data_IF_158559795063
#
_entry.id   IF_158559795063
#
_cell.length_a   1.000
_cell.length_b   1.000
_cell.length_c   1.000
_cell.angle_alpha   90.00
_cell.angle_beta   90.00
_cell.angle_gamma   90.00
#
_symmetry.space_group_name_H-M   'P 1'
#
loop_
_entity.id
_entity.type
_entity.pdbx_description
1 polymer ?
#
# COMPACT_ATOMS: atom_id res chain seq x y z
N UNK A 1 15.63 -31.37 -7.88
CA UNK A 1 15.26 -29.93 -7.18
C UNK A 1 15.81 -29.72 -5.50
N UNK A 2 16.69 -29.07 -5.92
CA UNK A 2 17.44 -28.99 -4.02
C UNK A 2 16.04 -27.56 -3.90
N UNK A 3 15.40 -27.74 -2.80
CA UNK A 3 14.48 -27.13 -2.29
C UNK A 3 15.26 -25.98 -1.84
N UNK A 4 15.21 -24.69 -2.53
CA UNK A 4 16.91 -23.35 -2.05
C UNK A 4 15.74 -22.89 -0.46
N UNK A 5 16.38 -23.22 0.66
CA UNK A 5 15.80 -22.22 1.79
C UNK A 5 15.42 -21.02 1.98
N UNK A 6 14.36 -20.83 2.44
CA UNK A 6 13.38 -19.68 2.64
C UNK A 6 14.29 -18.72 3.28
N UNK A 7 14.80 -17.22 3.17
CA UNK A 7 15.93 -16.61 3.62
C UNK A 7 15.61 -15.22 3.73
N UNK A 8 14.25 -14.72 2.78
CA UNK A 8 13.70 -13.18 2.42
C UNK A 8 12.42 -13.02 3.09
N UNK A 9 11.77 -12.40 3.77
CA UNK A 9 10.58 -12.11 3.82
C UNK A 9 10.19 -10.37 3.31
N UNK A 10 9.47 -10.16 2.16
CA UNK A 10 8.95 -9.48 1.47
C UNK A 10 7.42 -8.46 1.23
N UNK A 11 7.16 -7.42 1.58
CA UNK A 11 6.14 -7.06 1.40
C UNK A 11 6.24 -5.85 0.47
N UNK A 12 4.44 -5.43 -0.35
CA UNK A 12 4.79 -4.83 -1.48
C UNK A 12 5.27 -3.11 -0.68
N UNK A 13 5.25 -2.72 0.13
CA UNK A 13 5.07 -1.61 0.52
C UNK A 13 6.47 -1.25 1.08
N UNK A 14 7.17 -2.71 1.55
CA UNK A 14 8.72 -2.44 1.52
C UNK A 14 9.43 -2.14 0.38
N UNK A 15 9.24 -3.21 -0.88
CA UNK A 15 9.57 -2.72 -1.94
C UNK A 15 9.25 -1.11 -2.37
N UNK A 16 8.31 -0.55 -2.18
CA UNK A 16 7.94 0.87 -2.55
C UNK A 16 8.96 1.53 -2.10
N UNK A 17 9.37 1.18 -0.24
CA UNK A 17 10.28 2.09 0.05
C UNK A 17 11.82 2.37 -0.48
N UNK A 18 11.78 1.38 -0.60
CA UNK A 18 13.00 0.49 -0.83
C UNK A 18 13.38 1.22 -2.84
N UNK A 19 12.30 1.41 -3.49
CA UNK A 19 12.02 2.06 -5.05
C UNK A 19 12.53 3.72 -4.47
N UNK A 20 11.45 4.25 -3.39
CA UNK A 20 11.57 5.48 -2.94
C UNK A 20 13.29 5.95 -3.00
N UNK A 21 14.07 4.91 -1.78
CA UNK A 21 15.23 5.20 -1.72
C UNK A 21 16.58 5.46 -3.19
N UNK A 22 16.03 4.43 -3.60
CA UNK A 22 16.92 3.94 -5.29
C UNK A 22 16.74 5.17 -6.30
N UNK A 23 15.12 6.08 -6.15
CA UNK A 23 15.17 7.58 -6.83
C UNK A 23 14.91 8.27 -6.07
N UNK A 24 15.70 8.79 -4.74
CA UNK A 24 15.37 9.57 -4.25
C UNK A 24 15.90 11.22 -4.97
N UNK A 25 16.69 11.11 -6.07
CA UNK A 25 16.85 11.95 -6.47
C UNK A 25 16.06 12.31 -7.56
N UNK A 26 15.42 11.78 -8.37
CA UNK A 26 14.34 11.87 -9.36
C UNK A 26 13.03 12.87 -8.30
N UNK A 27 12.95 11.79 -7.26
CA UNK A 27 11.66 12.58 -6.28
C UNK A 27 11.96 13.79 -5.99
N UNK A 28 13.47 14.39 -5.26
CA UNK A 28 13.87 15.31 -4.65
C UNK A 28 13.58 16.28 -6.18
N UNK A 29 13.96 16.12 -7.20
CA UNK A 29 13.88 17.27 -8.55
C UNK A 29 12.46 17.45 -9.08
N UNK A 30 11.33 16.13 -8.85
CA UNK A 30 9.65 16.33 -8.88
C UNK A 30 9.43 17.60 -7.49
N UNK A 31 9.81 17.58 -6.78
CA UNK A 31 9.12 18.30 -5.87
C UNK A 31 9.90 20.01 -5.46
N UNK A 32 11.02 19.72 -5.81
CA UNK A 32 12.03 20.88 -4.99
C UNK A 32 13.09 21.26 -6.26
N UNK A 33 12.89 20.78 -7.22
CA UNK A 33 13.99 21.53 -7.93
C UNK A 33 13.84 22.36 -9.02
N UNK A 34 12.76 23.00 -8.92
CA UNK A 34 12.21 24.73 -8.54
C UNK A 34 12.37 25.43 -8.13
N UNK A 35 12.20 25.21 -6.98
CA UNK A 35 12.25 25.76 -5.55
C UNK A 35 13.22 26.53 -4.91
N UNK A 36 13.68 27.58 -4.99
CA UNK A 36 14.89 28.59 -5.08
C UNK A 36 14.91 28.42 -3.00
N UNK A 37 14.09 27.68 -2.34
CA UNK A 37 14.20 27.64 -1.24
C UNK A 37 13.87 26.38 -0.29
N UNK A 38 14.57 25.51 -0.99
CA UNK A 38 13.98 23.72 -0.82
C UNK A 38 14.58 23.60 0.75
N UNK A 39 13.59 22.74 1.33
CA UNK A 39 13.95 22.08 2.68
C UNK A 39 14.76 21.70 3.47
N UNK A 40 15.22 20.94 1.97
CA UNK A 40 16.70 19.93 2.25
C UNK A 40 17.76 20.29 0.89
N UNK A 41 18.77 20.05 1.33
CA UNK A 41 19.62 19.34 -0.10
C UNK A 41 19.44 18.04 -0.73
N UNK A 42 19.76 17.89 -2.05
CA UNK A 42 19.91 16.31 -2.24
C UNK A 42 20.17 15.67 -1.40
N UNK A 43 21.08 15.89 -0.68
CA UNK A 43 22.30 15.15 0.10
C UNK A 43 21.55 14.44 1.54
N UNK A 44 20.87 15.76 1.85
CA UNK A 44 19.91 15.71 3.13
C UNK A 44 18.49 14.86 2.84
N UNK A 45 18.08 14.83 1.53
CA UNK A 45 17.17 14.22 1.32
C UNK A 45 17.12 12.66 1.30
N UNK A 46 18.54 12.78 0.43
CA UNK A 46 18.93 10.95 0.43
C UNK A 46 18.87 10.55 1.41
N UNK A 47 19.58 11.12 2.41
CA UNK A 47 19.89 10.35 3.80
C UNK A 47 18.70 10.16 4.45
N UNK A 48 17.61 10.58 4.19
CA UNK A 48 16.19 10.85 5.01
C UNK A 48 15.74 9.60 4.66
N UNK A 49 15.85 9.58 3.19
CA UNK A 49 15.05 7.82 1.91
C UNK A 49 16.03 6.81 2.63
N UNK A 50 17.16 6.97 2.77
CA UNK A 50 17.93 5.92 3.45
C UNK A 50 17.56 5.50 4.90
N UNK A 51 17.41 6.85 5.90
CA UNK A 51 16.81 5.83 7.20
C UNK A 51 15.14 5.85 7.25
N UNK A 52 14.72 6.37 6.96
CA UNK A 52 13.32 6.04 6.37
C UNK A 52 12.87 4.42 5.60
N UNK A 53 13.66 4.10 5.24
CA UNK A 53 14.08 2.68 4.70
C UNK A 53 14.57 1.64 5.60
N UNK A 54 15.67 1.83 6.39
CA UNK A 54 15.90 1.20 8.01
C UNK A 54 15.12 1.25 8.91
N UNK A 55 14.25 2.40 9.36
CA UNK A 55 13.17 2.48 10.21
C UNK A 55 11.88 1.55 9.56
N UNK A 56 11.76 1.62 8.30
CA UNK A 56 10.99 0.46 7.91
C UNK A 56 11.07 -0.80 7.78
N UNK A 57 12.52 -1.76 7.64
CA UNK A 57 12.91 -2.44 7.72
C UNK A 57 12.76 -3.07 9.20
N UNK A 58 13.43 -2.20 9.78
CA UNK A 58 13.62 -2.39 11.23
C UNK A 58 12.16 -2.04 12.35
N UNK A 59 10.71 -2.36 11.22
CA UNK A 59 9.29 -1.94 11.85
C UNK A 59 9.02 -1.03 13.24
N UNK A 60 10.51 0.58 12.69
CA UNK A 60 10.19 1.45 14.49
C UNK A 60 8.75 1.96 13.45
N UNK A 61 8.04 2.64 15.02
CA UNK A 61 7.03 2.39 15.17
C UNK A 61 6.26 3.94 14.46
N UNK A 62 5.81 4.28 13.39
CA UNK A 62 5.69 5.65 12.67
C UNK A 62 4.08 6.31 12.77
N UNK A 63 4.36 7.01 13.39
CA UNK A 63 3.05 8.28 13.53
C UNK A 63 2.79 9.02 12.27
N UNK A 64 1.59 8.58 11.37
CA UNK A 64 1.63 9.64 10.80
C UNK A 64 -0.47 9.30 10.54
N UNK A 65 -0.54 10.80 10.49
CA UNK A 65 -2.27 10.75 10.44
C UNK A 65 -2.88 10.66 8.92
N UNK A 66 -1.73 10.67 8.40
CA UNK A 66 -2.53 10.04 6.22
C UNK A 66 -2.60 8.52 6.97
N UNK A 67 -2.06 7.89 7.17
CA UNK A 67 -2.03 6.36 7.07
C UNK A 67 -3.00 5.91 8.04
N UNK A 68 -3.32 6.81 9.21
CA UNK A 68 -4.30 6.54 10.04
C UNK A 68 -5.62 6.82 9.37
N UNK A 69 -5.85 7.94 8.54
CA UNK A 69 -6.92 8.28 7.62
C UNK A 69 -6.77 7.09 6.79
N UNK A 70 -5.93 6.73 5.82
CA UNK A 70 -6.10 5.52 5.26
C UNK A 70 -7.04 3.76 5.71
N UNK A 71 -5.98 4.05 6.95
CA UNK A 71 -6.46 2.69 7.56
C UNK A 71 -8.60 3.14 7.90
N UNK A 72 -8.47 4.10 8.78
CA UNK A 72 -9.61 4.47 8.74
C UNK A 72 -11.02 4.50 7.86
N UNK A 73 -10.43 4.65 6.70
CA UNK A 73 -11.20 4.61 5.33
C UNK A 73 -11.52 3.46 4.37
N UNK A 74 -10.33 2.66 4.99
CA UNK A 74 -10.41 1.29 3.97
C UNK A 74 -11.22 0.51 5.20
N UNK A 75 -11.30 0.50 6.35
CA UNK A 75 -12.03 0.20 7.56
C UNK A 75 -13.43 -0.16 7.47
N UNK A 76 -14.09 1.86 7.05
CA UNK A 76 -15.53 1.92 7.02
C UNK A 76 -16.19 1.15 5.68
N UNK A 77 -15.20 1.40 4.56
CA UNK A 77 -15.70 0.33 3.38
C UNK A 77 -15.82 -0.80 4.00
N UNK A 78 -14.89 -1.37 4.22
CA UNK A 78 -15.13 -3.06 4.34
C UNK A 78 -15.97 -3.06 5.40
N UNK A 79 -16.40 -2.41 6.59
CA UNK A 79 -17.59 -2.44 7.01
C UNK A 79 -19.18 -2.15 6.29
N UNK A 80 -19.06 -1.49 5.14
CA UNK A 80 -20.16 -1.33 4.33
C UNK A 80 -20.26 -2.25 3.92
N UNK A 81 -19.45 -2.89 3.18
CA UNK A 81 -19.73 -4.42 2.15
C UNK A 81 -20.05 -5.28 3.06
N UNK A 82 -19.48 -5.68 4.00
CA UNK A 82 -19.51 -6.55 4.50
C UNK A 82 -20.98 -6.77 5.43
N UNK A 83 -21.70 -5.43 5.61
CA UNK A 83 -22.38 -4.87 6.32
C UNK A 83 -22.46 -5.53 7.71
N UNK A 84 -21.03 -5.08 8.78
CA UNK A 84 -20.65 -5.65 9.54
C UNK A 84 -20.11 -4.56 10.58
N UNK A 85 -19.71 -4.11 11.71
CA UNK A 85 -19.49 -3.00 12.73
C UNK A 85 -18.07 -3.51 12.69
N UNK A 86 -17.30 -2.40 12.81
CA UNK A 86 -15.73 -2.44 13.14
C UNK A 86 -15.51 -2.61 14.69
N UNK A 87 -14.17 -3.76 14.69
CA UNK A 87 -14.08 -3.41 15.86
C UNK A 87 -12.76 -2.39 16.12
N UNK A 88 -12.12 -2.11 14.84
CA UNK A 88 -10.91 -0.83 15.53
C UNK A 88 -11.53 0.14 14.88
N UNK A 89 -12.52 0.50 14.52
CA UNK A 89 -12.87 1.72 14.36
C UNK A 89 -14.01 1.93 14.30
N UNK A 90 -14.40 3.39 15.26
CA UNK A 90 -15.23 3.90 16.14
C UNK A 90 -16.04 4.79 14.67
N UNK A 91 -17.53 4.23 13.93
CA UNK A 91 -18.11 4.90 13.21
C UNK A 91 -19.19 5.55 13.60
N UNK A 92 -19.65 6.79 13.45
CA UNK A 92 -20.31 7.85 13.92
C UNK A 92 -21.16 8.13 12.45
N UNK A 93 -22.31 8.75 12.70
CA UNK A 93 -23.05 9.65 11.55
C UNK A 93 -22.85 10.88 11.64
N UNK A 94 -22.41 11.50 10.52
CA UNK A 94 -22.60 13.16 10.37
C UNK A 94 -24.28 13.18 9.56
N UNK A 95 -24.75 13.97 10.10
CA UNK A 95 -25.65 14.65 9.86
C UNK A 95 -25.58 16.46 9.46
N UNK A 96 -26.31 16.23 8.43
CA UNK A 96 -26.21 18.01 8.07
C UNK A 96 -27.48 18.82 9.36
N UNK A 97 -26.86 20.20 9.06
CA UNK A 97 -28.29 21.16 9.76
C UNK A 97 -29.41 20.26 9.74
N UNK A 98 -30.18 21.40 10.21
CA UNK A 98 -31.84 20.59 10.47
C UNK A 98 -32.64 21.95 9.19
N UNK A 99 -32.95 21.16 7.97
CA UNK A 99 -33.41 21.76 6.52
C UNK A 99 -34.89 21.36 6.79
N UNK A 100 -36.22 21.99 7.14
CA UNK A 100 -37.30 21.92 6.87
C UNK A 100 -37.67 20.74 8.04
N UNK A 101 -37.36 20.44 9.17
CA UNK A 101 -37.38 19.56 10.28
C UNK A 101 -36.98 18.47 9.86
N UNK A 102 -35.36 18.15 8.70
CA UNK A 102 -34.98 17.26 8.36
C UNK A 102 -33.47 17.09 8.47
N UNK A 103 -33.28 15.98 9.03
CA UNK A 103 -31.63 16.10 8.88
C UNK A 103 -30.97 14.87 7.85
N UNK A 104 -30.59 15.22 6.88
CA UNK A 104 -29.74 14.29 6.05
C UNK A 104 -28.49 13.99 6.22
N UNK A 105 -28.13 12.75 6.06
CA UNK A 105 -26.58 11.75 6.30
C UNK A 105 -26.02 12.24 5.15
N UNK A 106 -24.59 13.41 5.63
CA UNK A 106 -23.77 13.71 5.09
C UNK A 106 -22.41 13.23 5.12
N UNK A 107 -22.37 12.47 6.01
CA UNK A 107 -20.82 12.07 5.92
C UNK A 107 -20.97 10.71 7.10
N UNK A 108 -19.77 9.92 7.65
CA UNK A 108 -18.94 9.14 8.03
C UNK A 108 -18.17 9.80 9.04
N UNK A 109 -18.14 9.32 10.21
CA UNK A 109 -16.99 9.87 10.98
C UNK A 109 -16.48 8.50 11.35
N UNK A 110 -15.31 8.43 11.80
CA UNK A 110 -14.26 7.64 12.04
C UNK A 110 -13.91 7.89 12.89
N UNK A 111 -13.47 7.14 14.25
CA UNK A 111 -12.12 7.54 15.22
C UNK A 111 -11.31 6.56 15.16
N UNK A 112 -10.15 6.32 14.74
CA UNK A 112 -9.05 5.32 15.07
C UNK A 112 -7.58 6.51 15.56
N UNK A 113 -6.74 5.35 16.35
CA UNK A 113 -5.25 6.19 16.74
C UNK A 113 -5.58 7.47 17.71
N UNK A 114 -6.99 7.64 18.66
CA UNK A 114 -7.80 9.13 18.96
C UNK A 114 -7.73 10.17 18.02
N UNK A 115 -7.75 9.87 16.88
CA UNK A 115 -7.85 10.97 15.89
C UNK A 115 -9.50 10.73 15.01
N UNK A 116 -9.95 11.77 14.61
CA UNK A 116 -11.22 11.97 14.27
C UNK A 116 -11.08 11.99 12.74
N UNK A 117 -11.72 11.08 11.76
CA UNK A 117 -11.77 11.68 10.41
C UNK A 117 -13.19 11.55 9.59
N UNK A 118 -13.64 12.72 9.00
CA UNK A 118 -14.89 12.79 8.37
C UNK A 118 -14.55 12.65 7.10
N UNK A 119 -15.37 11.69 6.26
CA UNK A 119 -15.68 11.29 5.23
C UNK A 119 -17.17 11.32 4.72
N UNK A 120 -17.09 11.76 3.60
CA UNK A 120 -18.34 12.23 2.99
C UNK A 120 -19.19 10.64 2.47
N UNK A 121 -20.16 11.08 2.43
CA UNK A 121 -21.36 9.82 2.59
C UNK A 121 -21.31 9.25 1.01
N UNK A 122 -21.36 10.53 -0.08
CA UNK A 122 -21.32 10.08 -1.41
C UNK A 122 -20.19 9.10 -1.82
N UNK A 123 -18.85 9.57 -1.33
CA UNK A 123 -17.70 8.74 -1.26
C UNK A 123 -17.70 7.43 -0.84
N UNK A 124 -18.01 7.32 0.58
CA UNK A 124 -18.19 6.13 1.01
C UNK A 124 -19.30 5.10 0.49
N UNK A 125 -20.35 5.62 -0.49
CA UNK A 125 -21.13 4.56 -1.05
C UNK A 125 -20.32 4.34 -2.25
N UNK A 126 -19.86 5.23 -3.41
CA UNK A 126 -19.44 4.69 -4.41
C UNK A 126 -18.44 4.00 -4.45
N UNK A 127 -17.30 3.98 -3.44
CA UNK A 127 -16.71 2.89 -3.12
C UNK A 127 -17.18 1.32 -2.53
N UNK A 128 -18.44 1.68 -1.80
CA UNK A 128 -18.84 0.65 -1.34
C UNK A 128 -19.73 -0.02 -2.52
N UNK A 129 -20.48 0.89 -3.39
CA UNK A 129 -20.96 -0.14 -4.62
C UNK A 129 -20.06 -0.75 -5.27
N UNK A 130 -19.29 0.01 -5.87
CA UNK A 130 -18.52 -0.35 -6.69
C UNK A 130 -17.86 -2.04 -6.07
N UNK A 131 -17.41 -2.28 -4.94
CA UNK A 131 -16.90 -3.62 -4.43
C UNK A 131 -17.91 -4.17 -3.67
N UNK A 132 -18.98 -3.93 -4.06
CA UNK A 132 -20.42 -4.74 -3.65
C UNK A 132 -19.97 -6.49 -4.25
N UNK A 133 -19.80 -7.54 -3.39
CA UNK A 133 -19.49 -8.80 -3.46
C UNK A 133 -18.10 -8.99 -3.46
N UNK A 134 -17.20 -8.05 -3.10
CA UNK A 134 -15.84 -8.60 -2.96
C UNK A 134 -15.41 -9.03 -1.73
N UNK A 135 -14.19 -9.58 -2.01
CA UNK A 135 -13.61 -10.19 -0.80
C UNK A 135 -12.34 -9.20 0.54
N UNK A 136 -12.90 -8.74 1.06
CA UNK A 136 -11.89 -7.44 1.89
C UNK A 136 -10.77 -8.42 2.43
N UNK A 137 -8.94 -7.22 2.79
CA UNK A 137 -8.49 -8.15 3.31
C UNK A 137 -8.02 -9.24 3.76
N UNK A 138 -7.98 -9.89 1.97
CA UNK A 138 -7.49 -11.20 1.83
C UNK A 138 -6.16 -11.50 1.95
N UNK A 139 -5.10 -11.81 2.37
CA UNK A 139 -3.70 -12.30 2.59
C UNK A 139 -3.71 -13.30 1.27
N UNK A 140 -1.93 -12.57 1.10
CA UNK A 140 -1.74 -13.38 -0.60
C UNK A 140 -0.03 -13.46 0.22
N UNK A 141 0.50 -15.31 0.03
CA UNK A 141 1.46 -15.19 -0.34
C UNK A 141 2.32 -16.19 -1.42
N UNK A 142 3.33 -15.90 -1.87
CA UNK A 142 4.23 -16.94 -2.63
C UNK A 142 5.89 -17.07 -2.51
N UNK A 143 6.60 -17.72 -2.67
CA UNK A 143 7.91 -18.20 -3.20
C UNK A 143 8.18 -17.52 -4.29
N UNK A 144 9.22 -16.34 -4.07
CA UNK A 144 10.01 -16.08 -5.45
C UNK A 144 11.08 -16.58 -5.30
N UNK A 145 11.52 -17.18 -6.47
CA UNK A 145 13.05 -18.11 -6.39
C UNK A 145 14.02 -16.73 -7.02
N UNK A 146 15.09 -16.45 -6.19
CA UNK A 146 16.17 -15.63 -6.95
C UNK A 146 17.45 -16.41 -6.56
N UNK A 147 18.20 -15.97 -7.48
CA UNK A 147 20.17 -16.56 -7.13
C UNK A 147 20.62 -16.78 -6.13
N UNK A 148 20.13 -15.51 -4.91
CA UNK A 148 20.49 -15.42 -3.37
C UNK A 148 19.61 -16.46 -2.38
N UNK A 149 18.75 -17.42 -2.71
CA UNK A 149 17.75 -17.84 -1.56
C UNK A 149 15.88 -17.52 -2.43
N UNK A 150 15.24 -18.07 -1.86
CA UNK A 150 14.19 -18.21 -1.71
C UNK A 150 13.50 -16.64 -0.94
N UNK A 151 12.70 -15.97 -1.76
CA UNK A 151 11.92 -14.68 -1.31
C UNK A 151 10.80 -15.10 -0.70
N UNK A 152 9.91 -15.47 0.40
CA UNK A 152 8.65 -15.13 0.88
C UNK A 152 8.04 -13.68 0.26
N UNK A 153 6.95 -13.59 -0.91
CA UNK A 153 6.35 -12.59 -1.03
C UNK A 153 5.02 -12.14 -0.39
N UNK A 154 4.51 -11.26 0.91
CA UNK A 154 3.53 -11.39 0.84
C UNK A 154 2.70 -9.66 1.27
N UNK A 155 1.08 -10.14 1.67
CA UNK A 155 0.41 -8.82 1.79
C UNK A 155 -0.94 -9.11 2.02
N UNK A 156 -1.51 -8.18 1.90
CA UNK A 156 -2.81 -8.05 2.17
C UNK A 156 -3.86 -7.46 1.00
N UNK A 157 -4.11 -7.71 0.32
CA UNK A 157 -5.38 -7.38 -0.71
C UNK A 157 -6.58 -6.65 -0.65
N UNK A 158 -6.64 -5.22 -0.28
CA UNK A 158 -7.91 -4.53 0.34
C UNK A 158 -9.20 -5.23 -0.16
N UNK A 159 -9.11 -4.70 -1.74
CA UNK A 159 -11.05 -5.57 -2.07
C UNK A 159 -10.03 -6.78 -3.43
N UNK A 160 -10.74 -7.92 -2.94
CA UNK A 160 -10.65 -8.91 -4.40
C UNK A 160 -11.78 -9.67 -5.05
N UNK A 161 -11.84 -9.02 -5.66
CA UNK A 161 -13.04 -9.39 -6.99
C UNK A 161 -13.06 -10.46 -7.91
N UNK A 162 -13.35 -11.19 -8.52
CA UNK A 162 -13.63 -12.06 -8.82
C UNK A 162 -12.51 -12.49 -10.30
N UNK A 163 -12.05 -11.23 -10.94
CA UNK A 163 -11.09 -11.00 -12.29
C UNK A 163 -10.20 -10.31 -11.93
N UNK A 164 -9.97 -9.05 -10.89
CA UNK A 164 -9.14 -7.92 -10.25
C UNK A 164 -9.02 -8.30 -8.97
N UNK A 165 -7.95 -7.61 -8.81
CA UNK A 165 -7.10 -6.85 -7.31
C UNK A 165 -7.27 -5.75 -7.31
N UNK A 166 -7.92 -5.05 -6.06
CA UNK A 166 -7.79 -4.01 -5.65
C UNK A 166 -6.87 -3.30 -4.90
N UNK A 167 -7.12 -2.07 -4.63
CA UNK A 167 -5.86 -1.52 -3.26
C UNK A 167 -6.74 0.06 -3.40
N UNK A 168 -6.89 0.13 -2.18
CA UNK A 168 -7.60 1.53 -2.14
C UNK A 168 -6.47 2.66 -1.39
N UNK A 169 -6.67 4.02 -2.51
CA UNK A 169 -5.65 4.79 -1.74
C UNK A 169 -6.51 6.35 -1.52
N UNK A 170 -5.78 7.09 -0.29
CA UNK A 170 -6.04 7.58 -0.25
C UNK A 170 -5.09 9.16 -0.34
N UNK A 171 -5.25 10.43 -0.84
CA UNK A 171 -4.69 11.11 -1.03
C UNK A 171 -5.12 12.76 -0.80
N UNK A 172 -4.17 13.62 -0.82
CA UNK A 172 -4.48 15.23 -1.06
C UNK A 172 -4.50 15.75 -1.78
N UNK A 173 -3.85 14.98 -2.45
CA UNK A 173 -3.67 15.47 -4.53
C UNK A 173 -3.64 14.43 -5.15
N UNK A 174 -4.30 13.79 -6.02
CA UNK A 174 -3.36 13.31 -7.38
C UNK A 174 -3.14 13.95 -8.96
N UNK A 175 -1.98 13.03 -9.66
CA UNK A 175 -1.87 12.94 -10.72
C UNK A 175 -1.61 11.90 -11.56
N UNK A 176 -2.10 11.58 -12.65
CA UNK A 176 -1.80 10.26 -13.58
C UNK A 176 -0.65 10.09 -13.26
N UNK A 177 -1.05 8.70 -13.09
CA UNK A 177 0.88 7.27 -12.92
C UNK A 177 1.45 7.76 -11.48
N UNK A 178 0.71 8.13 -10.51
CA UNK A 178 1.22 8.77 -9.20
C UNK A 178 1.60 7.14 -8.81
N UNK A 179 1.01 6.20 -8.89
CA UNK A 179 1.19 4.96 -8.09
C UNK A 179 1.66 3.78 -9.33
N UNK A 180 1.99 3.97 -10.26
CA UNK A 180 2.92 3.09 -11.16
C UNK A 180 4.06 2.70 -10.68
N UNK A 181 5.01 3.30 -9.98
CA UNK A 181 6.16 2.75 -8.98
C UNK A 181 6.35 1.79 -7.91
N UNK A 182 4.86 1.95 -7.74
CA UNK A 182 4.38 0.87 -6.69
C UNK A 182 4.04 -0.37 -6.75
N UNK A 183 4.84 -1.80 -5.86
CA UNK A 183 4.68 -3.07 -6.27
C UNK A 183 3.65 -3.95 -6.25
N UNK A 184 2.69 -3.35 -5.26
CA UNK A 184 1.19 -4.37 -5.04
C UNK A 184 0.92 -4.54 -6.64
N UNK A 185 0.89 -3.85 -7.69
CA UNK A 185 0.37 -4.38 -8.78
C UNK A 185 1.29 -5.39 -9.36
N UNK A 186 2.40 -5.72 -8.67
CA UNK A 186 3.32 -7.01 -9.46
C UNK A 186 3.34 -7.78 -8.55
N UNK A 187 3.12 -7.48 -7.01
CA UNK A 187 2.99 -8.53 -6.03
C UNK A 187 2.39 -9.34 -5.67
N UNK A 188 0.69 -9.23 -5.76
CA UNK A 188 -0.50 -9.65 -5.41
C UNK A 188 -1.06 -10.39 -6.93
N UNK A 189 -0.44 -10.19 -7.63
CA UNK A 189 -1.33 -10.51 -8.68
C UNK A 189 0.03 -12.10 -9.12
N UNK A 190 1.44 -11.65 -8.74
CA UNK A 190 2.17 -12.98 -9.12
C UNK A 190 1.89 -14.09 -7.69
N UNK A 191 1.56 -13.60 -6.39
CA UNK A 191 1.19 -14.55 -5.28
C UNK A 191 -0.29 -15.45 -5.82
N UNK A 192 -1.11 -14.54 -6.40
CA UNK A 192 -2.70 -15.30 -6.85
C UNK A 192 -2.06 -16.23 -7.97
N UNK A 193 -1.58 -15.78 -9.04
CA UNK A 193 -1.01 -16.65 -9.76
C UNK A 193 -0.09 -18.13 -9.37
N UNK A 194 1.08 -17.80 -8.11
CA UNK A 194 1.39 -19.10 -7.44
C UNK A 194 0.93 -19.73 -6.53
N UNK A 195 -0.47 -19.40 -6.43
CA UNK A 195 -1.35 -20.13 -5.23
C UNK A 195 -2.71 -20.31 -6.73
N UNK A 196 -2.32 -20.92 -7.71
CA UNK A 196 -3.55 -21.70 -8.92
C UNK A 196 -4.63 -20.45 -9.76
N UNK A 197 -4.65 -19.18 -9.05
CA UNK A 197 -5.81 -18.27 -9.21
C UNK A 197 -4.95 -17.12 -10.42
N UNK A 198 -5.72 -17.05 -11.88
CA UNK A 198 -4.92 -16.69 -12.79
C UNK A 198 -5.74 -15.24 -13.07
N UNK A 199 -5.60 -14.39 -11.94
CA UNK A 199 -6.43 -12.95 -11.65
C UNK A 199 -5.05 -12.14 -11.65
N UNK A 200 -5.10 -11.64 -13.16
CA UNK A 200 -3.88 -10.41 -14.00
C UNK A 200 -4.36 -8.79 -13.63
N UNK A 201 -5.60 -8.45 -13.53
CA UNK A 201 -6.36 -7.47 -13.44
C UNK A 201 -5.83 -6.63 -12.10
N UNK A 202 -5.37 -5.64 -11.82
CA UNK A 202 -4.92 -4.92 -11.09
C UNK A 202 -5.57 -2.87 -11.16
N UNK A 203 -5.95 -2.70 -9.42
CA UNK A 203 -6.34 -1.61 -9.96
C UNK A 203 -6.33 -0.46 -8.93
N UNK A 204 -5.49 0.98 -8.69
CA UNK A 204 -5.34 1.31 -7.60
C UNK A 204 -7.06 2.16 -7.63
N UNK A 205 -7.48 2.08 -6.89
CA UNK A 205 -8.96 3.39 -6.56
C UNK A 205 -8.79 4.22 -5.37
N UNK A 206 -8.46 5.54 -6.01
CA UNK A 206 -7.93 6.55 -5.41
C UNK A 206 -9.16 7.36 -5.22
N UNK A 207 -8.56 8.40 -3.82
CA UNK A 207 -10.12 9.32 -3.60
C UNK A 207 -9.09 10.11 -2.78
N UNK A 208 -9.32 11.21 -3.08
CA UNK A 208 -9.05 12.76 -2.61
C UNK A 208 -10.08 13.41 -1.95
N UNK A 209 -10.94 12.55 -1.39
CA UNK A 209 -12.44 12.57 -0.78
C UNK A 209 -13.33 13.67 -1.60
N UNK A 210 -12.98 14.41 -2.71
CA UNK A 210 -13.96 14.92 -3.38
C UNK A 210 -14.16 14.28 -4.70
N UNK A 211 -13.55 13.11 -5.52
CA UNK A 211 -13.52 12.81 -6.38
C UNK A 211 -13.03 11.26 -6.02
N UNK A 212 -13.19 10.29 -7.06
CA UNK A 212 -12.80 9.05 -7.07
C UNK A 212 -11.85 8.99 -8.38
N UNK A 213 -10.58 8.35 -8.81
CA UNK A 213 -9.62 8.26 -9.32
C UNK A 213 -9.28 6.10 -9.86
N UNK A 214 -9.16 6.30 -11.18
CA UNK A 214 -8.89 4.69 -11.10
C UNK A 214 -7.47 4.34 -11.61
N UNK A 215 -6.13 3.77 -11.35
CA UNK A 215 -5.09 3.62 -12.31
C UNK A 215 -5.35 2.15 -12.68
N UNK A 216 -5.20 1.71 -13.45
CA UNK A 216 -5.75 0.20 -14.10
C UNK A 216 -4.21 -0.43 -14.78
N UNK A 217 -3.73 -1.47 -13.72
CA UNK A 217 -2.61 -2.28 -14.67
C UNK A 217 -2.84 -3.93 -15.04
N UNK A 218 -1.90 -4.17 -15.84
CA UNK A 218 -1.82 -5.50 -16.12
C UNK A 218 -0.66 -6.54 -16.05
N UNK A 219 -0.90 -7.42 -15.10
CA UNK A 219 0.28 -7.93 -15.02
C UNK A 219 0.46 -9.22 -15.95
N UNK A 220 1.68 -9.38 -16.08
CA UNK A 220 2.12 -9.88 -17.76
C UNK A 220 3.47 -10.68 -16.40
N UNK A 221 3.04 -12.25 -16.85
CA UNK A 221 4.16 -12.90 -16.21
C UNK A 221 5.74 -12.65 -17.08
N UNK A 222 5.57 -12.67 -18.18
CA UNK A 222 6.70 -12.60 -18.97
C UNK A 222 8.35 -11.12 -18.62
N UNK A 223 6.89 -10.26 -18.93
CA UNK A 223 7.69 -8.95 -18.60
C UNK A 223 8.03 -8.68 -17.24
N UNK A 224 6.88 -9.43 -16.20
CA UNK A 224 6.50 -8.48 -14.19
C UNK A 224 7.24 -9.40 -13.97
N UNK A 225 7.77 -10.46 -14.15
CA UNK A 225 8.63 -11.67 -12.88
C UNK A 225 9.90 -11.22 -12.74
N UNK A 226 10.62 -10.94 -14.31
CA UNK A 226 12.00 -10.54 -14.71
C UNK A 226 12.26 -9.59 -13.79
N UNK A 227 11.51 -8.40 -13.45
CA UNK A 227 11.39 -7.45 -13.23
C UNK A 227 11.16 -7.56 -11.70
N UNK A 228 10.20 -7.62 -11.57
CA UNK A 228 10.43 -8.22 -9.79
C UNK A 228 11.80 -8.79 -8.79
N UNK A 229 12.29 -10.22 -9.41
CA UNK A 229 13.21 -10.84 -9.53
C UNK A 229 14.44 -9.99 -9.04
N UNK A 230 14.61 -8.96 -10.28
CA UNK A 230 15.54 -7.96 -10.04
C UNK A 230 15.83 -7.03 -9.05
N UNK A 231 14.27 -6.47 -8.95
CA UNK A 231 14.60 -5.37 -7.77
C UNK A 231 14.35 -6.07 -6.47
N UNK A 232 14.00 -7.74 -6.38
CA UNK A 232 14.23 -8.43 -4.74
C UNK A 232 15.85 -8.48 -4.75
N UNK A 233 16.77 -8.65 -6.08
CA UNK A 233 18.17 -8.97 -5.51
C UNK A 233 18.69 -7.97 -5.83
N UNK A 234 18.24 -6.36 -5.99
CA UNK A 234 18.82 -5.18 -5.67
C UNK A 234 18.52 -4.63 -4.00
N UNK A 235 17.48 -5.37 -3.68
CA UNK A 235 17.00 -5.27 -2.44
C UNK A 235 18.13 -5.95 -1.10
N UNK A 236 17.87 -7.75 -1.96
CA UNK A 236 19.37 -8.36 -1.02
C UNK A 236 20.32 -8.03 -0.53
N UNK A 237 20.91 -7.34 -2.13
CA UNK A 237 22.18 -6.49 -1.98
C UNK A 237 22.26 -5.44 -0.77
N UNK A 238 21.21 -4.49 -1.17
CA UNK A 238 20.92 -3.41 -0.21
C UNK A 238 20.97 -3.88 1.48
N UNK A 239 19.90 -5.05 1.65
CA UNK A 239 20.06 -5.81 2.80
C UNK A 239 21.16 -6.07 3.26
N UNK A 240 22.41 -6.98 2.92
CA UNK A 240 23.70 -7.70 3.31
C UNK A 240 24.55 -6.35 2.90
N UNK A 241 24.42 -5.53 2.63
CA UNK A 241 25.15 -4.28 2.59
C UNK A 241 25.28 -3.83 4.07
N UNK A 242 23.87 -3.60 4.30
CA UNK A 242 23.48 -2.68 5.60
C UNK A 242 23.12 -3.63 6.59
N UNK A 243 23.79 -4.94 6.89
CA UNK A 243 23.02 -5.66 7.55
C UNK A 243 23.41 -5.42 9.40
N UNK A 244 24.52 -4.72 9.37
CA UNK A 244 24.66 -4.19 10.75
C UNK A 244 23.42 -2.84 11.05
N UNK A 245 23.23 -2.23 10.60
CA UNK A 245 22.16 -1.59 10.60
C UNK A 245 20.53 -2.05 10.88
N UNK A 246 20.40 -3.34 10.90
CA UNK A 246 19.30 -4.56 10.27
C UNK A 246 18.87 -4.97 11.74
N UNK A 247 18.16 -4.70 12.73
CA UNK A 247 18.12 -5.05 13.91
C UNK A 247 16.93 -6.13 14.03
N UNK A 248 15.81 -6.27 13.03
CA UNK A 248 14.51 -6.82 12.76
C UNK A 248 15.02 -8.47 11.87
N UNK A 249 15.18 -9.16 12.47
CA UNK A 249 15.77 -10.32 11.41
C UNK A 249 14.37 -11.40 10.99
N UNK A 250 13.20 -10.67 11.42
CA UNK A 250 12.21 -11.43 10.27
C UNK A 250 12.40 -11.39 8.80
N UNK A 251 13.42 -9.88 8.91
CA UNK A 251 13.20 -10.16 7.08
C UNK A 251 13.88 -11.11 6.33
N UNK A 252 15.21 -12.01 7.16
CA UNK A 252 15.88 -12.56 6.82
C UNK A 252 15.56 -14.35 6.95
N UNK A 253 14.28 -13.68 7.54
CA UNK A 253 13.36 -15.62 8.04
C UNK A 253 13.92 -16.40 8.92
N UNK A 254 14.50 -15.46 9.74
CA UNK A 254 15.63 -16.31 11.09
C UNK A 254 14.92 -16.44 11.86
N UNK A 255 13.66 -16.04 12.06
CA UNK A 255 12.92 -15.88 13.87
C UNK A 255 11.56 -17.62 13.16
N UNK A 256 11.82 -18.64 12.34
CA UNK A 256 11.05 -19.61 12.56
C UNK A 256 11.42 -20.98 12.92
#
# INVERSE_FOLDING_TARGET
MQTRQLKFKFYATLLDKFTDYLKSDVIYERYWGFSENPPHTPEEFRQKQFQSLIDTINRVPFDSEAADKGTAFNEVIDCMIENRKSEKVQVGRLLSDEIDGRKSLVGLRATYNNRQFDFPISICREFADYYKGALPQQRVEAILPTCFGNVLLYGYIDELMPMSVHDIKTTGSYYVGKFKDHWQHMVYPYCLMQNGNDVRSFEYNITDFRQAYTESYTFVPERDIPILINHCKDFIRFLNDNRSLITDKKIFAEDE
#
